data_IF_515529591514
#
_entry.id   IF_515529591514
#
_cell.length_a   1.000
_cell.length_b   1.000
_cell.length_c   1.000
_cell.angle_alpha   90.00
_cell.angle_beta   90.00
_cell.angle_gamma   90.00
#
_symmetry.space_group_name_H-M   'P 1'
#
loop_
_entity.id
_entity.type
_entity.pdbx_description
1 polymer ?
#
# COMPACT_ATOMS: atom_id res chain seq x y z
N UNK A 1 6.76 30.83 5.41
CA UNK A 1 7.09 29.67 4.78
C UNK A 1 8.80 29.50 5.24
N UNK A 2 8.90 28.74 6.21
CA UNK A 2 9.86 27.74 5.78
C UNK A 2 10.61 27.05 4.54
N UNK A 3 11.01 27.54 3.78
CA UNK A 3 11.42 27.06 2.10
C UNK A 3 11.73 25.36 2.37
N UNK A 4 12.44 25.20 3.23
CA UNK A 4 13.09 23.71 3.44
C UNK A 4 12.07 23.09 4.21
N UNK A 5 11.03 23.52 5.15
CA UNK A 5 10.36 22.45 6.06
C UNK A 5 8.81 21.60 4.75
N UNK A 6 8.46 22.79 4.06
CA UNK A 6 7.48 22.34 3.08
C UNK A 6 8.12 20.83 2.21
N UNK A 7 9.18 21.54 1.50
CA UNK A 7 9.54 20.36 0.39
C UNK A 7 10.16 19.11 1.07
N UNK A 8 10.76 18.97 2.30
CA UNK A 8 10.88 17.47 3.09
C UNK A 8 9.35 16.93 2.88
N UNK A 9 9.08 17.37 3.54
CA UNK A 9 7.52 16.36 4.03
C UNK A 9 6.83 16.41 2.34
N UNK A 10 6.79 17.01 1.16
CA UNK A 10 6.70 16.46 -0.11
C UNK A 10 7.25 15.10 -0.14
N UNK A 11 8.64 15.44 -0.09
CA UNK A 11 9.56 14.16 -0.31
C UNK A 11 9.22 13.05 0.43
N UNK A 12 9.44 13.36 1.85
CA UNK A 12 8.70 11.98 2.27
C UNK A 12 7.66 11.19 2.36
N UNK A 13 6.92 12.08 1.36
CA UNK A 13 4.46 11.79 1.12
C UNK A 13 5.79 10.39 -0.07
N UNK A 14 6.48 11.14 -1.10
CA UNK A 14 6.69 10.51 -2.56
C UNK A 14 7.77 9.61 -2.37
N UNK A 15 8.36 9.81 -1.17
CA UNK A 15 9.43 8.66 -0.96
C UNK A 15 8.43 7.32 -0.15
N UNK A 16 7.99 7.46 0.68
CA UNK A 16 7.02 6.57 1.55
C UNK A 16 5.83 6.10 0.36
N UNK A 17 5.64 6.59 -0.73
CA UNK A 17 4.75 5.98 -1.97
C UNK A 17 5.61 5.11 -2.36
N UNK A 18 6.26 5.13 -2.69
CA UNK A 18 7.50 4.59 -4.02
C UNK A 18 8.38 3.18 -2.71
N UNK A 19 8.31 3.44 -1.83
CA UNK A 19 8.91 2.55 -0.90
C UNK A 19 7.83 1.39 -0.51
N UNK A 20 6.20 1.64 -0.71
CA UNK A 20 5.61 0.93 -0.43
C UNK A 20 5.19 0.38 -1.50
N UNK A 21 4.86 0.85 -2.78
CA UNK A 21 5.08 0.18 -3.92
C UNK A 21 6.29 -0.70 -4.16
N UNK A 22 7.43 -0.44 -4.13
CA UNK A 22 8.13 -1.69 -3.83
C UNK A 22 7.78 -3.09 -3.04
N UNK A 23 7.48 -2.93 -1.44
CA UNK A 23 7.15 -3.66 -0.90
C UNK A 23 6.11 -4.37 -1.73
N UNK A 24 4.94 -4.08 -2.37
CA UNK A 24 4.46 -4.70 -2.92
C UNK A 24 4.53 -5.39 -4.36
N UNK A 25 5.70 -4.94 -4.79
CA UNK A 25 5.95 -5.16 -5.86
C UNK A 25 4.98 -4.59 -6.66
N UNK A 26 4.37 -3.21 -7.19
CA UNK A 26 3.52 -2.63 -7.95
C UNK A 26 4.97 -1.67 -8.94
N UNK A 27 4.73 -2.30 -10.13
CA UNK A 27 6.00 -1.43 -10.65
C UNK A 27 5.46 -0.89 -12.54
N UNK A 28 3.76 -1.43 -12.44
CA UNK A 28 3.55 -0.51 -13.68
C UNK A 28 2.70 0.46 -13.47
N UNK A 29 3.07 1.98 -12.67
CA UNK A 29 1.91 3.31 -12.78
C UNK A 29 2.68 4.02 -13.50
N UNK A 30 1.91 5.18 -13.61
CA UNK A 30 2.03 6.16 -13.84
C UNK A 30 2.34 7.15 -13.49
N UNK A 31 2.46 8.09 -12.93
CA UNK A 31 2.84 9.90 -12.15
C UNK A 31 2.50 10.88 -12.83
N UNK A 32 1.46 11.43 -12.08
CA UNK A 32 0.18 12.85 -13.04
C UNK A 32 0.38 13.84 -12.19
N UNK A 33 1.08 14.94 -12.86
CA UNK A 33 0.81 16.81 -11.91
C UNK A 33 -0.16 16.91 -12.56
N UNK A 34 -1.64 16.60 -11.28
CA UNK A 34 -2.64 17.62 -11.54
C UNK A 34 -2.47 18.97 -11.73
N UNK A 35 -2.75 20.10 -12.53
CA UNK A 35 -2.52 21.63 -12.79
C UNK A 35 -4.20 21.91 -12.63
N UNK A 36 -4.36 22.81 -12.33
CA UNK A 36 -5.61 23.59 -12.74
C UNK A 36 -5.53 24.36 -13.96
N UNK A 37 -6.67 24.34 -14.84
CA UNK A 37 -7.12 25.33 -15.91
C UNK A 37 -6.92 26.26 -14.95
N UNK A 38 -6.03 27.82 -15.73
CA UNK A 38 -6.16 29.03 -15.42
C UNK A 38 -7.38 30.13 -15.71
N UNK A 39 -7.80 29.52 -16.91
CA UNK A 39 -9.55 29.70 -17.58
C UNK A 39 -10.14 29.43 -16.76
N UNK A 40 -10.43 28.45 -16.21
CA UNK A 40 -11.57 28.15 -15.62
C UNK A 40 -11.33 28.80 -13.95
N UNK A 41 -12.32 30.01 -13.85
CA UNK A 41 -12.28 30.78 -12.45
C UNK A 41 -13.50 30.16 -11.73
N UNK A 42 -14.02 29.33 -12.35
CA UNK A 42 -15.46 29.37 -11.58
C UNK A 42 -15.12 27.71 -10.65
N UNK A 43 -14.28 26.74 -11.04
CA UNK A 43 -13.83 25.26 -10.58
C UNK A 43 -12.96 25.62 -9.45
N UNK A 44 -11.79 26.79 -9.87
CA UNK A 44 -10.79 26.68 -8.93
C UNK A 44 -10.40 28.00 -8.21
N UNK A 45 -9.92 27.97 -7.11
CA UNK A 45 -9.73 29.15 -6.11
C UNK A 45 -9.04 30.18 -6.87
N UNK A 46 -9.72 31.21 -6.91
CA UNK A 46 -8.98 32.76 -7.39
C UNK A 46 -7.97 33.29 -6.71
N UNK A 47 -6.79 32.79 -6.41
CA UNK A 47 -5.30 33.17 -6.31
C UNK A 47 -4.11 32.96 -7.26
N UNK A 48 -3.84 33.41 -8.28
CA UNK A 48 -2.68 32.86 -9.50
C UNK A 48 -1.84 32.96 -8.63
N UNK A 49 -0.95 33.77 -7.39
CA UNK A 49 0.30 33.54 -7.47
C UNK A 49 0.36 32.00 -6.26
N UNK A 50 -0.69 32.19 -5.41
CA UNK A 50 -0.84 30.48 -4.81
C UNK A 50 -0.41 29.82 -5.33
N UNK A 51 -0.99 29.18 -6.78
CA UNK A 51 -1.44 28.53 -7.99
C UNK A 51 0.17 28.03 -8.09
N UNK A 52 0.98 29.20 -8.78
CA UNK A 52 2.12 29.59 -9.75
C UNK A 52 3.25 28.91 -8.30
N UNK A 53 2.78 29.41 -6.74
CA UNK A 53 3.67 28.84 -6.09
C UNK A 53 3.88 27.05 -5.89
N UNK A 54 2.63 26.59 -5.51
CA UNK A 54 1.98 25.59 -5.54
C UNK A 54 2.92 24.33 -6.82
N UNK A 55 2.41 24.33 -7.82
CA UNK A 55 2.49 23.63 -8.89
C UNK A 55 4.23 23.91 -8.81
N UNK A 56 5.05 25.01 -9.31
CA UNK A 56 6.05 24.67 -9.27
C UNK A 56 7.09 24.35 -7.93
N UNK A 57 6.40 24.18 -6.35
CA UNK A 57 6.84 23.40 -5.47
C UNK A 57 6.68 21.86 -5.60
N UNK A 58 5.96 21.52 -6.61
CA UNK A 58 5.65 20.12 -6.76
C UNK A 58 6.99 19.51 -8.00
N UNK A 59 6.58 20.39 -8.78
CA UNK A 59 7.58 20.39 -10.21
C UNK A 59 9.06 20.00 -9.41
N UNK A 60 9.17 21.18 -8.78
CA UNK A 60 10.62 21.30 -7.86
C UNK A 60 10.96 19.56 -7.65
N UNK A 61 9.84 19.61 -6.27
CA UNK A 61 10.10 18.13 -5.78
C UNK A 61 10.45 16.88 -6.59
N UNK A 62 9.42 16.59 -7.58
CA UNK A 62 9.19 15.72 -8.49
C UNK A 62 10.92 15.64 -9.75
N UNK A 63 11.36 16.94 -10.02
CA UNK A 63 12.75 16.81 -10.58
C UNK A 63 13.72 16.73 -9.70
N UNK A 64 13.90 17.07 -8.42
CA UNK A 64 14.87 16.93 -7.57
C UNK A 64 14.85 15.40 -7.16
N UNK A 65 13.70 14.66 -6.99
CA UNK A 65 14.11 12.86 -6.79
C UNK A 65 14.17 12.45 -8.36
N UNK A 66 13.76 12.76 -9.10
CA UNK A 66 14.28 12.53 -10.61
C UNK A 66 13.12 11.54 -11.08
N UNK A 67 11.73 11.59 -10.36
CA UNK A 67 10.60 11.03 -10.87
C UNK A 67 9.84 11.48 -12.33
N UNK A 68 10.27 10.63 -13.20
CA UNK A 68 9.19 10.81 -14.67
C UNK A 68 7.37 10.93 -14.36
N UNK A 69 6.87 12.02 -15.07
CA UNK A 69 5.49 12.72 -14.64
C UNK A 69 5.31 13.23 -16.06
N UNK A 70 3.75 13.52 -15.88
CA UNK A 70 3.34 13.76 -17.05
C UNK A 70 2.14 14.85 -16.15
N UNK A 71 1.98 16.25 -17.21
CA UNK A 71 1.39 17.40 -16.39
C UNK A 71 -0.33 17.06 -17.10
N UNK A 72 -0.94 16.99 -16.35
CA UNK A 72 -2.41 17.32 -16.62
C UNK A 72 -3.51 18.45 -16.26
N UNK A 73 -3.75 19.64 -17.32
CA UNK A 73 -4.42 20.68 -17.15
C UNK A 73 -5.83 20.18 -16.62
N UNK A 74 -6.21 21.23 -16.07
CA UNK A 74 -7.86 21.04 -15.87
C UNK A 74 -7.73 19.66 -14.50
N UNK A 75 -7.15 19.03 -14.37
CA UNK A 75 -7.40 17.94 -13.41
C UNK A 75 -6.84 17.75 -11.94
N UNK A 76 -6.59 19.02 -11.75
CA UNK A 76 -6.43 19.23 -9.99
C UNK A 76 -7.76 19.65 -9.32
N UNK A 77 -7.41 19.39 -7.77
CA UNK A 77 -8.29 19.58 -7.20
C UNK A 77 -8.78 20.94 -7.09
N UNK A 78 -10.11 21.69 -6.40
CA UNK A 78 -10.67 23.28 -6.68
C UNK A 78 -9.29 24.20 -5.56
N UNK A 79 -8.90 23.19 -4.73
CA UNK A 79 -8.38 23.61 -3.15
C UNK A 79 -6.70 23.55 -3.95
N UNK A 80 -6.43 23.36 -4.97
CA UNK A 80 -4.46 22.77 -4.83
C UNK A 80 -4.34 21.92 -5.72
N UNK A 81 -3.07 21.93 -6.44
CA UNK A 81 -2.52 20.83 -7.28
C UNK A 81 -2.43 19.64 -6.48
N UNK A 82 -2.03 18.79 -7.42
CA UNK A 82 -1.84 17.35 -6.85
C UNK A 82 -0.95 16.34 -7.38
N UNK A 83 -0.15 15.70 -6.57
CA UNK A 83 0.48 14.64 -7.49
C UNK A 83 -0.42 13.42 -7.58
N UNK A 84 -0.46 12.79 -8.35
CA UNK A 84 -1.32 11.31 -8.86
C UNK A 84 -0.13 10.39 -9.19
N UNK A 85 -0.61 8.77 -7.85
CA UNK A 85 -0.10 7.91 -8.78
C UNK A 85 -1.09 6.45 -9.36
N UNK A 86 -1.28 6.45 -10.77
CA UNK A 86 -2.25 5.73 -11.53
C UNK A 86 -1.36 4.24 -11.53
N UNK A 87 -1.93 3.56 -11.49
CA UNK A 87 -1.38 1.84 -11.52
C UNK A 87 -2.52 1.55 -12.32
N UNK A 88 -1.82 0.97 -13.45
CA UNK A 88 -2.81 -0.55 -14.46
C UNK A 88 -3.09 -1.54 -13.84
N UNK A 89 -3.96 -2.04 -13.02
CA UNK A 89 -3.87 -3.68 -12.53
C UNK A 89 -4.10 -4.78 -14.25
N UNK A 90 -3.84 -5.90 -14.07
CA UNK A 90 -3.80 -7.19 -14.89
C UNK A 90 -5.19 -6.83 -15.49
N UNK A 91 -6.18 -6.48 -14.89
CA UNK A 91 -7.30 -6.39 -15.50
C UNK A 91 -8.44 -4.85 -15.13
N UNK A 92 -8.50 -4.50 -15.97
CA UNK A 92 -9.13 -3.28 -16.35
C UNK A 92 -8.48 -1.63 -17.03
N UNK A 93 -9.49 -0.39 -16.08
CA UNK A 93 -8.50 0.85 -16.50
C UNK A 93 -7.71 1.38 -15.49
N UNK A 94 -6.90 2.04 -15.72
CA UNK A 94 -5.67 2.64 -14.94
C UNK A 94 -6.91 3.87 -14.12
N UNK A 95 -5.97 3.53 -12.83
CA UNK A 95 -6.83 4.23 -11.54
C UNK A 95 -5.77 4.82 -10.90
N UNK A 96 -6.01 5.92 -10.47
CA UNK A 96 -5.25 6.78 -8.95
C UNK A 96 -5.42 5.97 -7.59
N UNK A 97 -3.88 4.93 -7.36
CA UNK A 97 -3.91 4.32 -6.19
C UNK A 97 -3.46 5.33 -5.18
N UNK A 98 -2.45 5.77 -5.43
CA UNK A 98 -1.80 7.17 -4.85
C UNK A 98 -2.09 8.55 -5.09
N UNK A 99 -1.65 9.30 -3.53
CA UNK A 99 -1.98 10.59 -4.18
C UNK A 99 -1.42 11.72 -3.15
N UNK A 100 -0.64 12.81 -3.47
CA UNK A 100 -0.31 13.66 -2.54
C UNK A 100 -0.81 14.87 -3.31
N UNK A 101 -1.92 15.89 -2.49
CA UNK A 101 -2.68 17.21 -2.30
C UNK A 101 -2.17 18.30 -1.84
N UNK A 102 -1.47 19.32 -2.09
CA UNK A 102 -1.61 20.22 -1.51
C UNK A 102 -3.13 21.15 -1.12
N UNK A 103 -3.22 21.98 -0.36
CA UNK A 103 -4.31 22.45 0.09
C UNK A 103 -4.23 23.63 0.76
N UNK A 104 -4.71 24.99 0.23
CA UNK A 104 -4.67 25.92 0.53
C UNK A 104 -5.55 27.00 0.81
N UNK A 105 -6.86 26.40 0.59
CA UNK A 105 -8.20 27.22 0.66
C UNK A 105 -8.87 26.76 1.56
N UNK A 106 -8.94 25.32 2.08
CA UNK A 106 -9.53 24.56 3.22
C UNK A 106 -9.28 25.54 4.38
N UNK A 107 -7.48 24.98 4.50
CA UNK A 107 -7.16 25.88 6.12
C UNK A 107 -7.41 27.44 6.52
N UNK A 108 -8.09 28.33 5.38
CA UNK A 108 -8.41 29.31 5.04
C UNK A 108 -9.78 29.82 5.46
N UNK A 109 -10.58 28.74 5.07
CA UNK A 109 -12.21 28.96 5.45
C UNK A 109 -12.54 28.23 6.90
N UNK A 110 -11.38 27.67 7.49
CA UNK A 110 -12.05 27.16 8.32
C UNK A 110 -11.07 28.00 9.60
N UNK A 111 -10.19 28.94 9.28
CA UNK A 111 -9.76 29.45 10.15
C UNK A 111 -8.45 29.57 10.65
N UNK A 112 -7.94 28.15 10.09
CA UNK A 112 -7.00 27.88 10.87
C UNK A 112 -5.48 28.05 10.99
N UNK A 113 -4.81 28.45 12.26
CA UNK A 113 -3.71 29.38 12.15
C UNK A 113 -2.47 28.66 12.86
N UNK A 114 -1.85 28.76 12.83
CA UNK A 114 -0.20 28.68 13.25
C UNK A 114 0.20 29.86 13.85
N UNK A 115 1.32 29.95 15.13
CA UNK A 115 2.28 30.82 15.10
C UNK A 115 3.74 30.46 14.66
N UNK A 116 4.03 31.49 13.70
CA UNK A 116 5.08 31.36 13.05
C UNK A 116 6.82 31.61 14.07
N UNK A 117 7.97 31.25 13.36
CA UNK A 117 9.08 32.14 13.73
C UNK A 117 8.98 32.79 14.81
N UNK A 118 8.34 34.46 13.45
CA UNK A 118 8.09 35.42 14.09
C UNK A 118 7.24 36.35 15.25
N UNK A 119 6.59 35.00 15.51
CA UNK A 119 5.27 35.03 16.67
C UNK A 119 4.39 35.52 16.00
N UNK A 120 3.88 35.87 14.50
CA UNK A 120 3.13 36.36 13.80
C UNK A 120 1.85 34.86 13.30
N UNK A 121 0.65 35.41 13.41
CA UNK A 121 -0.55 34.15 13.15
C UNK A 121 -0.52 34.02 11.79
N UNK A 122 -0.24 32.92 11.06
CA UNK A 122 -0.15 32.37 9.69
C UNK A 122 -0.97 31.55 9.37
N UNK A 123 -1.83 31.20 8.54
CA UNK A 123 -2.33 30.14 7.58
C UNK A 123 -1.48 28.98 7.42
N UNK A 124 -2.13 27.68 7.82
CA UNK A 124 -1.10 26.85 7.08
C UNK A 124 -1.56 26.27 5.71
N UNK A 125 -0.60 25.62 5.65
CA UNK A 125 -0.72 24.81 4.22
C UNK A 125 -1.20 23.39 4.41
N UNK A 126 -1.88 22.22 4.12
CA UNK A 126 -2.61 20.75 4.56
C UNK A 126 -1.59 20.32 3.04
N UNK A 127 -1.14 19.21 3.34
CA UNK A 127 -0.92 17.94 2.68
C UNK A 127 -1.90 16.57 2.89
N UNK A 128 -2.96 16.56 1.83
CA UNK A 128 -3.67 15.24 2.28
C UNK A 128 -2.44 14.31 1.36
N UNK A 129 -2.74 13.33 1.72
CA UNK A 129 -1.90 12.21 1.47
C UNK A 129 -3.14 10.98 1.05
N UNK A 130 -3.02 9.83 0.60
CA UNK A 130 -3.39 8.74 0.50
C UNK A 130 -2.16 7.66 -0.46
N UNK A 131 -1.59 6.90 0.64
CA UNK A 131 -0.44 6.01 -0.20
C UNK A 131 -1.15 4.31 -0.92
N UNK A 132 -2.23 4.12 -0.33
CA UNK A 132 -2.81 2.58 -0.95
C UNK A 132 -4.50 2.99 -1.57
N UNK A 133 -4.60 4.40 -1.36
CA UNK A 133 -6.34 4.73 -1.33
C UNK A 133 -7.15 4.60 -0.84
N UNK A 134 -8.07 3.82 -0.60
CA UNK A 134 -8.92 2.96 0.61
C UNK A 134 -8.62 1.39 0.44
N UNK A 135 -8.71 1.18 1.38
CA UNK A 135 -8.42 -0.30 2.00
C UNK A 135 -9.16 -1.38 1.07
N UNK A 136 -10.47 -1.03 0.52
CA UNK A 136 -10.95 -1.88 -0.34
C UNK A 136 -10.84 -2.13 -1.68
N UNK A 137 -10.29 -0.43 -2.19
CA UNK A 137 -9.72 -0.65 -3.36
C UNK A 137 -8.45 -0.89 -3.49
N UNK A 138 -7.36 -1.13 -2.55
CA UNK A 138 -6.37 -2.00 -2.69
C UNK A 138 -6.41 -3.41 -2.40
N UNK A 139 -6.82 -4.12 -1.69
CA UNK A 139 -7.58 -5.82 -1.62
C UNK A 139 -7.84 -6.24 -2.95
N UNK A 140 -8.62 -5.43 -3.63
CA UNK A 140 -9.53 -5.44 -4.94
C UNK A 140 -8.04 -5.60 -5.67
N UNK A 141 -6.98 -4.65 -5.97
CA UNK A 141 -6.23 -4.25 -6.68
C UNK A 141 -4.75 -5.51 -6.50
N UNK A 142 -4.77 -5.77 -5.15
CA UNK A 142 -3.37 -7.01 -4.94
C UNK A 142 -3.61 -8.21 -5.01
N UNK A 143 -5.57 -8.00 -4.80
CA UNK A 143 -5.82 -10.20 -5.23
C UNK A 143 -6.15 -9.86 -6.49
N UNK A 144 -6.24 -8.81 -7.43
CA UNK A 144 -6.02 -9.24 -8.47
C UNK A 144 -4.94 -9.22 -9.52
N UNK A 145 -3.85 -8.90 -8.81
CA UNK A 145 -2.63 -8.61 -9.78
C UNK A 145 -1.87 -9.71 -9.20
N UNK A 146 -2.56 -10.54 -7.90
CA UNK A 146 -1.69 -12.23 -7.40
C UNK A 146 -2.34 -12.68 -8.38
N UNK A 147 -3.36 -12.63 -8.26
CA UNK A 147 -4.34 -13.90 -8.31
C UNK A 147 -4.83 -14.86 -7.18
N UNK A 148 -5.01 -13.92 -6.47
CA UNK A 148 -5.33 -14.76 -4.87
C UNK A 148 -4.20 -15.33 -4.47
N UNK A 149 -2.36 -15.17 -4.78
CA UNK A 149 -1.36 -15.87 -4.34
C UNK A 149 -0.31 -14.87 -3.54
N UNK A 150 -1.45 -14.34 -2.86
CA UNK A 150 -1.04 -13.16 -1.46
C UNK A 150 0.82 -13.58 -1.12
N UNK A 151 1.81 -12.40 -1.41
CA UNK A 151 2.83 -12.55 -0.41
C UNK A 151 2.67 -13.21 0.87
N UNK A 152 3.70 -14.22 1.01
CA UNK A 152 4.19 -14.69 2.24
C UNK A 152 3.55 -13.84 3.63
N UNK A 153 4.12 -12.48 3.65
CA UNK A 153 3.82 -11.59 4.83
C UNK A 153 2.46 -11.32 5.33
N UNK A 154 1.27 -11.24 3.81
CA UNK A 154 0.60 -11.03 3.51
C UNK A 154 -0.81 -11.78 3.72
N UNK A 155 -0.56 -12.92 3.30
CA UNK A 155 -1.08 -13.90 3.25
C UNK A 155 -2.22 -14.65 4.44
N UNK A 156 -3.05 -14.41 4.83
CA UNK A 156 -4.22 -15.06 5.69
C UNK A 156 -3.92 -15.63 6.76
N UNK A 157 -3.24 -16.87 5.93
CA UNK A 157 -3.02 -18.20 6.61
C UNK A 157 -1.61 -18.42 5.76
N UNK A 158 -0.41 -18.29 6.59
CA UNK A 158 0.95 -18.77 5.96
C UNK A 158 0.91 -19.85 5.55
N UNK A 159 0.80 -21.07 6.76
CA UNK A 159 1.02 -22.60 6.68
C UNK A 159 -0.07 -22.96 7.07
N UNK A 160 -0.47 -24.73 6.65
CA UNK A 160 -1.26 -25.26 6.74
C UNK A 160 -0.58 -26.42 6.78
N UNK A 161 -0.65 -27.02 8.34
CA UNK A 161 0.00 -28.47 8.53
C UNK A 161 -1.04 -29.58 8.40
N UNK A 162 -0.63 -30.68 7.27
CA UNK A 162 -1.52 -31.65 7.13
C UNK A 162 -1.11 -33.34 7.65
N UNK A 163 -1.40 -33.63 8.63
CA UNK A 163 -0.67 -34.58 9.12
C UNK A 163 -1.82 -35.92 8.01
N UNK A 164 -0.72 -37.08 8.06
CA UNK A 164 -1.21 -37.96 6.99
C UNK A 164 -1.93 -39.12 7.21
N UNK A 165 -1.64 -39.35 8.61
CA UNK A 165 -2.91 -40.01 9.53
C UNK A 165 -2.92 -39.64 10.42
N UNK A 166 -4.54 -39.33 10.38
CA UNK A 166 -5.39 -38.60 11.34
C UNK A 166 -4.95 -39.44 12.70
N UNK A 167 -5.24 -40.90 12.55
CA UNK A 167 -5.71 -41.76 13.73
C UNK A 167 -4.04 -41.93 14.12
N UNK A 168 -3.37 -41.67 14.38
CA UNK A 168 -2.07 -41.79 14.96
C UNK A 168 -1.47 -40.42 15.85
N UNK A 169 -2.02 -41.24 16.96
CA UNK A 169 -1.68 -39.96 18.25
C UNK A 169 -0.34 -39.58 18.33
N UNK A 170 0.90 -39.98 17.55
CA UNK A 170 1.86 -39.78 17.88
C UNK A 170 2.44 -38.56 16.74
N UNK A 171 1.64 -38.67 15.65
CA UNK A 171 1.71 -37.30 14.45
C UNK A 171 1.08 -36.50 14.82
N UNK A 172 -0.24 -37.10 15.47
CA UNK A 172 -1.06 -35.66 16.21
C UNK A 172 -0.30 -34.51 17.15
N UNK A 173 0.57 -35.29 18.19
CA UNK A 173 0.61 -34.56 18.90
C UNK A 173 2.21 -33.63 18.53
N UNK A 174 3.04 -34.38 17.23
CA UNK A 174 3.75 -34.06 16.42
C UNK A 174 3.28 -32.51 16.13
N UNK A 175 2.30 -32.91 15.21
CA UNK A 175 1.41 -31.78 14.41
C UNK A 175 0.92 -30.43 15.24
N UNK A 176 0.50 -30.56 16.35
CA UNK A 176 0.04 -29.37 17.63
C UNK A 176 1.76 -29.25 18.37
N UNK A 177 2.55 -29.78 18.17
CA UNK A 177 4.03 -28.99 18.81
C UNK A 177 4.53 -28.11 17.55
N UNK A 178 4.33 -28.69 16.30
CA UNK A 178 5.15 -27.84 15.20
C UNK A 178 4.06 -26.58 15.00
N UNK A 179 2.31 -26.72 15.18
CA UNK A 179 1.97 -25.58 15.15
C UNK A 179 2.07 -24.52 16.44
N UNK A 180 1.85 -25.03 17.69
CA UNK A 180 2.68 -24.36 18.97
C UNK A 180 3.89 -23.07 18.28
N UNK A 181 4.88 -24.30 18.09
CA UNK A 181 6.22 -23.49 17.78
C UNK A 181 5.91 -22.47 16.65
N UNK A 182 5.41 -23.27 15.65
CA UNK A 182 5.45 -22.16 13.96
C UNK A 182 4.42 -20.62 14.78
N UNK A 183 3.06 -20.56 15.48
CA UNK A 183 2.37 -19.43 16.33
C UNK A 183 3.12 -18.93 17.45
N UNK A 184 4.11 -19.34 18.13
CA UNK A 184 4.69 -18.75 18.95
C UNK A 184 6.12 -17.57 18.19
N UNK A 185 6.29 -18.46 17.03
CA UNK A 185 7.30 -17.48 16.00
C UNK A 185 6.21 -16.26 15.15
N UNK A 186 5.38 -16.34 15.69
CA UNK A 186 4.08 -15.20 14.73
C UNK A 186 3.88 -15.71 13.24
N UNK A 187 3.88 -16.89 12.80
CA UNK A 187 3.45 -17.57 11.73
C UNK A 187 2.15 -17.54 12.32
N UNK A 188 1.45 -17.52 11.21
CA UNK A 188 0.35 -17.45 11.19
C UNK A 188 -0.89 -18.99 10.34
N UNK A 189 -0.85 -19.89 10.75
CA UNK A 189 -0.55 -21.35 10.76
C UNK A 189 -2.06 -22.41 11.63
N UNK A 190 -2.95 -22.68 10.51
CA UNK A 190 -3.66 -24.01 10.67
C UNK A 190 -3.03 -25.21 10.27
N UNK A 191 -4.33 -26.18 11.52
CA UNK A 191 -4.32 -27.47 11.57
C UNK A 191 -5.14 -28.16 10.42
N UNK A 192 -5.12 -28.75 9.54
CA UNK A 192 -6.37 -29.76 8.61
C UNK A 192 -6.38 -31.10 9.69
N UNK A 193 -6.75 -31.62 10.68
CA UNK A 193 -7.00 -32.72 10.76
C UNK A 193 -8.51 -33.53 10.21
N UNK A 194 -9.00 -33.10 9.59
CA UNK A 194 -10.34 -33.55 8.40
C UNK A 194 -10.06 -35.10 8.24
N UNK A 195 -11.28 -35.99 8.70
CA UNK A 195 -11.18 -37.23 8.38
C UNK A 195 -11.06 -37.55 6.47
N UNK A 196 -10.63 -36.86 5.85
CA UNK A 196 -10.41 -36.73 4.70
C UNK A 196 -8.79 -37.37 4.05
N UNK A 197 -9.42 -37.61 2.84
CA UNK A 197 -7.84 -38.07 2.18
C UNK A 197 -6.92 -36.90 1.91
N UNK A 198 -5.47 -37.40 2.41
CA UNK A 198 -4.36 -35.80 1.98
C UNK A 198 -4.35 -35.35 1.12
N UNK A 199 -4.18 -36.37 -0.40
CA UNK A 199 -4.42 -35.65 -1.53
C UNK A 199 -5.58 -34.56 -1.72
N UNK A 200 -6.63 -34.54 -0.89
CA UNK A 200 -8.10 -33.91 -1.10
C UNK A 200 -7.78 -32.76 -0.11
N UNK A 201 -6.96 -32.42 0.86
CA UNK A 201 -6.80 -31.55 1.79
C UNK A 201 -5.61 -30.64 1.26
N UNK A 202 -4.38 -31.40 0.65
CA UNK A 202 -3.74 -30.56 0.01
C UNK A 202 -4.17 -29.98 -1.07
N UNK A 203 -5.21 -30.35 -1.81
CA UNK A 203 -6.00 -29.61 -2.89
C UNK A 203 -6.78 -28.45 -2.62
N UNK A 204 -7.21 -28.93 -1.35
CA UNK A 204 -8.23 -27.45 -0.64
C UNK A 204 -7.37 -26.69 -0.59
N UNK A 205 -5.83 -26.68 0.25
CA UNK A 205 -5.04 -25.57 0.94
C UNK A 205 -4.40 -24.89 -0.71
N UNK A 206 -4.53 -25.57 -1.45
CA UNK A 206 -4.02 -24.93 -2.80
C UNK A 206 -4.68 -24.04 -3.52
N UNK A 207 -6.49 -24.51 -3.59
CA UNK A 207 -7.08 -23.69 -4.29
C UNK A 207 -7.33 -22.66 -2.98
N UNK A 208 -7.37 -22.66 -1.53
CA UNK A 208 -7.50 -21.26 -0.78
C UNK A 208 -6.13 -20.88 -0.92
N UNK A 209 -5.01 -21.13 -1.67
CA UNK A 209 -3.99 -20.19 -1.93
C UNK A 209 -2.81 -19.95 -0.91
N UNK A 210 -3.14 -21.05 0.11
CA UNK A 210 -2.17 -21.03 1.17
C UNK A 210 -0.81 -21.38 0.92
N UNK A 211 0.29 -20.59 1.14
CA UNK A 211 1.61 -20.32 0.71
C UNK A 211 2.42 -21.52 0.72
N UNK A 212 2.15 -22.20 2.03
CA UNK A 212 2.70 -23.52 2.06
C UNK A 212 2.10 -24.68 3.32
N UNK A 213 1.52 -25.57 2.32
CA UNK A 213 0.46 -26.82 2.75
C UNK A 213 1.72 -27.93 2.94
N UNK A 214 1.76 -27.80 4.45
CA UNK A 214 3.15 -28.94 4.93
C UNK A 214 2.44 -30.06 5.44
N UNK A 215 2.82 -31.18 4.56
CA UNK A 215 2.39 -32.97 4.81
C UNK A 215 3.87 -33.49 5.63
N UNK A 216 3.54 -34.53 6.42
CA UNK A 216 5.14 -35.15 6.45
C UNK A 216 4.17 -36.62 6.95
N UNK A 217 5.13 -37.54 6.74
CA UNK A 217 4.84 -39.19 7.23
C UNK A 217 5.96 -39.76 8.07
N UNK A 218 6.90 -39.22 8.36
CA UNK A 218 7.97 -39.43 9.80
C UNK A 218 8.07 -38.65 10.99
N UNK A 219 8.51 -38.57 11.73
CA UNK A 219 9.48 -38.11 12.80
C UNK A 219 10.58 -37.28 12.80
N UNK A 220 11.14 -37.96 11.60
CA UNK A 220 12.34 -37.30 11.66
C UNK A 220 12.65 -36.22 10.23
N UNK A 221 11.58 -34.96 10.12
CA UNK A 221 11.61 -34.32 9.46
C UNK A 221 12.38 -32.70 9.98
N UNK A 222 13.32 -33.18 10.56
CA UNK A 222 14.20 -31.88 10.99
C UNK A 222 15.17 -31.84 9.57
N UNK A 223 14.82 -31.83 8.25
CA UNK A 223 15.78 -31.58 7.29
C UNK A 223 14.93 -30.41 6.23
N UNK A 224 13.15 -30.45 6.81
CA UNK A 224 12.81 -29.70 6.00
C UNK A 224 12.31 -28.19 6.09
N UNK A 225 12.96 -28.16 7.56
CA UNK A 225 12.32 -26.68 8.36
C UNK A 225 13.80 -25.50 7.89
N UNK A 226 15.16 -26.42 7.64
CA UNK A 226 16.28 -25.59 7.29
C UNK A 226 16.64 -24.76 6.20
N UNK A 227 15.44 -24.87 5.21
CA UNK A 227 15.50 -24.34 3.82
C UNK A 227 14.43 -23.67 3.56
N UNK A 228 13.81 -22.64 4.81
CA UNK A 228 12.29 -21.92 4.96
C UNK A 228 13.52 -20.39 5.11
#
# INVERSE_FOLDING_TARGET
MSRGLGDVYKRQVVDLIFETYKDFNITDYRCVLSLRDPEDKVKYHDDDEMWNNAENALRKVLNDIGIEYTEEIGEAAFYGPKLDVNVKPAIGNEYTLSTCQLDFCLPSKFNLTYIDKDGQRKTPVVLHRAILGSLDRFMAYILEETKGNLPLWLAPVQATILPVKNEDEELNAYAHGLYDYLADNGIRVEIDERAEKLGYRVREAQVKKIPYPVSYTHLRAHETLANL
#
